data_IF_434646727669
#
_entry.id   IF_434646727669
#
_cell.length_a   1.000
_cell.length_b   1.000
_cell.length_c   1.000
_cell.angle_alpha   90.00
_cell.angle_beta   90.00
_cell.angle_gamma   90.00
#
_symmetry.space_group_name_H-M   'P 1'
#
loop_
_entity.id
_entity.type
_entity.pdbx_description
1 polymer ?
#
# COMPACT_ATOMS: atom_id res chain seq x y z
N UNK A 1 29.34 47.52 -21.99
CA UNK A 1 29.17 46.14 -21.04
C UNK A 1 27.79 45.62 -21.49
N UNK A 2 28.14 44.08 -20.95
CA UNK A 2 27.01 43.10 -21.98
C UNK A 2 26.91 42.32 -19.82
N UNK A 3 25.46 42.75 -19.84
CA UNK A 3 25.47 41.98 -18.60
C UNK A 3 24.66 40.76 -19.16
N UNK A 4 25.03 39.86 -18.44
CA UNK A 4 24.96 38.54 -18.19
C UNK A 4 24.34 38.40 -17.40
N UNK A 5 22.79 38.04 -17.78
CA UNK A 5 21.83 38.18 -17.36
C UNK A 5 21.52 36.45 -17.11
N UNK A 6 22.40 36.53 -15.18
CA UNK A 6 21.92 35.04 -15.55
C UNK A 6 20.73 34.52 -15.06
N UNK A 7 20.16 33.75 -15.35
CA UNK A 7 18.95 33.30 -15.35
C UNK A 7 18.44 32.52 -13.76
N UNK A 8 17.56 32.80 -13.50
CA UNK A 8 17.30 32.45 -12.25
C UNK A 8 17.26 30.84 -12.13
N UNK A 9 17.87 29.49 -11.52
CA UNK A 9 17.86 28.39 -11.15
C UNK A 9 17.42 28.49 -10.10
N UNK A 10 15.70 27.92 -9.85
CA UNK A 10 15.31 26.68 -8.66
C UNK A 10 14.33 27.55 -8.24
N UNK A 11 13.08 27.61 -9.13
CA UNK A 11 11.51 27.91 -8.50
C UNK A 11 10.85 26.04 -8.98
N UNK A 12 11.43 25.63 -9.95
CA UNK A 12 10.99 24.35 -10.34
C UNK A 12 11.45 23.06 -10.02
N UNK A 13 12.03 22.68 -8.90
CA UNK A 13 12.55 21.57 -8.62
C UNK A 13 12.40 20.67 -7.65
N UNK A 14 11.24 21.23 -6.31
CA UNK A 14 11.00 20.85 -5.31
C UNK A 14 9.30 20.77 -5.62
N UNK A 15 9.31 20.89 -6.37
CA UNK A 15 7.25 20.48 -6.87
C UNK A 15 7.48 18.50 -7.36
N UNK A 16 8.78 18.36 -8.11
CA UNK A 16 8.41 16.89 -9.09
C UNK A 16 9.60 16.17 -8.05
N UNK A 17 9.90 16.47 -7.29
CA UNK A 17 10.49 15.24 -6.15
C UNK A 17 9.46 14.87 -4.79
N UNK A 18 8.35 15.71 -4.76
CA UNK A 18 7.42 15.50 -3.57
C UNK A 18 6.32 14.31 -4.83
N UNK A 19 5.97 14.81 -5.64
CA UNK A 19 5.06 14.45 -6.33
C UNK A 19 5.62 12.40 -6.88
N UNK A 20 6.62 12.56 -7.10
CA UNK A 20 7.16 10.95 -7.39
C UNK A 20 7.63 9.99 -5.70
N UNK A 21 7.86 10.70 -4.67
CA UNK A 21 7.77 10.08 -3.78
C UNK A 21 6.65 9.61 -3.16
N UNK A 22 5.38 10.38 -3.24
CA UNK A 22 3.88 9.68 -3.20
C UNK A 22 3.84 8.75 -3.98
N UNK A 23 3.71 8.42 -5.31
CA UNK A 23 3.20 7.75 -6.28
C UNK A 23 4.01 6.42 -5.92
N UNK A 24 5.67 6.33 -5.46
CA UNK A 24 6.32 5.44 -4.96
C UNK A 24 5.66 4.75 -3.87
N UNK A 25 5.08 5.14 -2.72
CA UNK A 25 5.05 4.60 -1.62
C UNK A 25 3.41 4.64 -1.89
N UNK A 26 2.42 4.59 -2.65
CA UNK A 26 1.33 4.00 -2.97
C UNK A 26 1.70 3.00 -3.88
N UNK A 27 2.37 2.80 -4.31
CA UNK A 27 2.87 1.74 -5.45
C UNK A 27 3.32 0.65 -4.02
N UNK A 28 4.14 0.85 -4.02
CA UNK A 28 4.76 -0.18 -2.70
C UNK A 28 3.56 -0.77 -1.56
N UNK A 29 2.56 -0.04 -0.81
CA UNK A 29 1.62 0.40 -0.03
C UNK A 29 0.59 -1.14 -1.02
N UNK A 30 0.47 -0.75 -2.42
CA UNK A 30 -0.45 -1.98 -3.38
C UNK A 30 0.25 -2.95 -3.43
N UNK A 31 1.30 -3.38 -3.28
CA UNK A 31 2.20 -4.66 -3.58
C UNK A 31 2.40 -5.28 -2.18
N UNK A 32 2.53 -4.41 -0.99
CA UNK A 32 2.59 -4.76 -0.07
C UNK A 32 0.97 -5.34 0.38
N UNK A 33 -0.41 -4.90 0.17
CA UNK A 33 -1.65 -5.68 0.29
C UNK A 33 -1.10 -7.08 -0.57
N UNK A 34 -0.99 -7.13 -2.08
CA UNK A 34 -0.69 -8.23 -2.89
C UNK A 34 0.04 -9.06 -1.97
N UNK A 35 0.86 -8.85 -1.71
CA UNK A 35 1.50 -10.03 -0.96
C UNK A 35 1.37 -10.52 0.59
N UNK A 36 0.47 -10.00 1.32
CA UNK A 36 0.03 -10.55 2.55
C UNK A 36 -1.59 -10.92 2.35
N UNK A 37 -1.98 -10.42 1.08
CA UNK A 37 -3.50 -11.19 0.74
C UNK A 37 -2.80 -12.51 0.32
N UNK A 38 -1.92 -12.34 -0.85
CA UNK A 38 -1.46 -14.13 -0.98
C UNK A 38 -0.96 -14.83 0.38
N UNK A 39 -0.43 -14.73 1.13
CA UNK A 39 0.13 -15.21 2.27
C UNK A 39 -1.34 -15.64 3.01
N UNK A 40 -2.29 -14.48 3.09
CA UNK A 40 -3.33 -14.69 4.25
C UNK A 40 -4.25 -16.12 3.41
N UNK A 41 -4.42 -15.99 2.41
CA UNK A 41 -4.78 -17.01 1.61
C UNK A 41 -4.38 -18.44 1.79
N UNK A 42 -2.79 -18.47 1.24
CA UNK A 42 -2.30 -19.64 1.75
C UNK A 42 -2.19 -20.27 3.65
N UNK A 43 -2.09 -19.20 3.98
CA UNK A 43 -2.41 -19.75 5.87
C UNK A 43 -3.50 -19.79 5.90
N UNK A 44 -4.55 -19.45 5.76
CA UNK A 44 -6.21 -19.79 5.73
C UNK A 44 -6.34 -21.22 5.36
N UNK A 45 -5.87 -21.07 3.88
CA UNK A 45 -5.74 -22.69 3.06
C UNK A 45 -5.62 -24.05 3.58
N UNK A 46 -4.21 -24.21 4.70
CA UNK A 46 -3.52 -24.80 5.21
C UNK A 46 -4.22 -24.45 6.95
N UNK A 47 -4.21 -23.55 7.64
CA UNK A 47 -5.06 -24.06 9.04
C UNK A 47 -6.23 -24.04 8.84
N UNK A 48 -7.65 -22.55 8.62
CA UNK A 48 -8.90 -22.93 8.72
C UNK A 48 -9.18 -24.28 8.02
N UNK A 49 -8.72 -24.29 6.60
CA UNK A 49 -9.79 -25.60 5.63
C UNK A 49 -9.07 -27.04 6.16
N UNK A 50 -7.87 -26.89 7.02
CA UNK A 50 -7.55 -28.22 7.37
C UNK A 50 -8.39 -28.79 8.76
N UNK A 51 -8.35 -27.48 9.81
CA UNK A 51 -8.49 -28.32 10.95
C UNK A 51 -10.06 -27.97 10.87
N UNK A 52 -10.83 -26.98 10.34
CA UNK A 52 -12.36 -26.92 10.28
C UNK A 52 -13.26 -27.50 9.48
N UNK A 53 -12.46 -28.35 8.47
CA UNK A 53 -12.79 -29.03 6.95
C UNK A 53 -13.72 -28.46 6.08
N UNK A 54 -13.58 -26.89 6.37
CA UNK A 54 -14.57 -26.25 5.57
C UNK A 54 -13.63 -25.76 4.02
N UNK A 55 -14.54 -24.94 3.32
CA UNK A 55 -14.18 -24.75 1.64
C UNK A 55 -12.45 -23.64 1.90
N UNK A 56 -12.14 -23.86 0.56
CA UNK A 56 -10.82 -22.95 0.52
C UNK A 56 -11.60 -22.06 0.01
N UNK A 57 -10.26 -21.00 0.12
CA UNK A 57 -10.80 -19.43 0.16
C UNK A 57 -9.73 -19.44 -1.37
N UNK A 58 -10.48 -18.70 -2.45
CA UNK A 58 -9.51 -18.13 -3.68
C UNK A 58 -8.97 -16.71 -3.09
N UNK A 59 -7.90 -16.32 -3.40
CA UNK A 59 -7.26 -14.84 -3.69
C UNK A 59 -7.94 -13.85 -3.77
N UNK A 60 -9.17 -13.69 -4.26
CA UNK A 60 -10.07 -12.61 -4.19
C UNK A 60 -11.29 -12.13 -3.04
N UNK A 61 -11.40 -13.86 -2.64
CA UNK A 61 -11.91 -13.69 -0.97
C UNK A 61 -11.13 -13.66 0.21
N UNK A 62 -10.20 -14.11 -0.09
CA UNK A 62 -9.13 -13.57 0.86
C UNK A 62 -8.42 -11.81 1.02
N UNK A 63 -8.67 -11.56 -0.18
CA UNK A 63 -8.40 -9.77 -0.36
C UNK A 63 -9.36 -9.16 0.10
N UNK A 64 -10.91 -9.35 0.20
CA UNK A 64 -11.82 -8.55 0.83
C UNK A 64 -11.81 -9.37 2.42
N UNK A 65 -12.07 -10.57 2.77
CA UNK A 65 -11.22 -10.88 4.18
C UNK A 65 -10.36 -9.66 4.72
N UNK A 66 -9.20 -9.34 3.60
CA UNK A 66 -7.91 -8.07 4.44
C UNK A 66 -8.69 -7.02 4.61
N UNK A 67 -9.37 -6.35 3.31
CA UNK A 67 -10.15 -5.00 3.55
C UNK A 67 -11.42 -4.74 4.50
N UNK A 68 -11.60 -5.78 4.95
CA UNK A 68 -12.62 -5.87 5.93
C UNK A 68 -11.73 -6.34 6.93
N UNK A 69 -10.62 -6.76 7.65
CA UNK A 69 -9.96 -6.61 8.35
C UNK A 69 -9.19 -5.55 8.68
N UNK A 70 -8.65 -4.52 7.35
CA UNK A 70 -8.11 -3.51 7.58
C UNK A 70 -9.33 -2.32 7.73
N UNK A 71 -10.49 -2.63 7.76
CA UNK A 71 -12.04 -1.34 8.46
C UNK A 71 -11.97 -1.51 9.45
N UNK A 72 -12.04 -2.66 9.94
CA UNK A 72 -12.11 -3.11 11.40
C UNK A 72 -11.36 -2.64 12.07
N UNK A 73 -9.85 -3.11 11.97
CA UNK A 73 -8.81 -2.94 12.85
C UNK A 73 -7.56 -1.54 12.56
N UNK A 74 -7.95 -1.06 11.68
CA UNK A 74 -6.97 0.18 10.68
C UNK A 74 -8.04 1.44 10.98
N UNK A 75 -8.39 1.66 12.80
CA UNK A 75 -8.86 2.32 13.12
C UNK A 75 -7.23 3.23 13.54
N UNK A 76 -7.55 4.85 13.42
CA UNK A 76 -5.69 5.45 13.73
C UNK A 76 -6.30 5.76 15.22
N UNK A 77 -5.03 5.54 15.82
CA UNK A 77 -4.97 5.92 17.08
C UNK A 77 -5.42 7.22 16.92
N UNK A 78 -6.42 8.05 18.05
CA UNK A 78 -6.42 9.40 17.81
C UNK A 78 -6.01 9.42 19.40
N UNK A 79 -5.11 10.56 19.44
CA UNK A 79 -4.56 11.17 20.18
C UNK A 79 -4.98 10.80 22.02
N UNK A 80 -3.76 10.30 22.77
CA UNK A 80 -4.09 10.41 23.93
C UNK A 80 -2.51 10.97 24.84
#
# INVERSE_FOLDING_TARGET
MNDIHFGEPGVMSLGLGLMSSVFSMLLLGIVFLFIVSGVLMWLWNITITRIFNIREITYWEALRLLIISAILFGRPLGNG
#
